data_IF_979719605641
#
_entry.id   IF_979719605641
#
_cell.length_a   1.000
_cell.length_b   1.000
_cell.length_c   1.000
_cell.angle_alpha   90.00
_cell.angle_beta   90.00
_cell.angle_gamma   90.00
#
_symmetry.space_group_name_H-M   'P 1'
#
loop_
_entity.id
_entity.type
_entity.pdbx_description
1 polymer ?
#
# COMPACT_ATOMS: atom_id res chain seq x y z
N UNK A 1 -2.21 4.88 -5.40
CA UNK A 1 -0.96 3.82 -4.54
C UNK A 1 0.36 4.75 -4.57
N UNK A 2 0.79 5.17 -3.62
CA UNK A 2 2.41 6.32 -3.57
C UNK A 2 3.39 5.68 -3.03
N UNK A 3 4.15 5.97 -3.35
CA UNK A 3 5.34 5.75 -2.37
C UNK A 3 6.20 7.15 -1.95
N UNK A 4 6.72 7.26 -0.66
CA UNK A 4 7.79 8.47 -0.54
C UNK A 4 9.30 7.94 -0.95
N UNK A 5 9.71 9.01 -1.25
CA UNK A 5 10.84 9.26 -1.81
C UNK A 5 11.66 8.31 -0.79
N UNK A 6 12.82 7.81 -0.97
CA UNK A 6 13.90 6.95 -0.37
C UNK A 6 13.27 5.63 -0.61
N UNK A 7 12.46 4.87 -1.54
CA UNK A 7 11.31 3.69 -0.81
C UNK A 7 12.99 2.72 -1.11
N UNK A 8 13.22 1.38 -0.75
CA UNK A 8 14.02 0.48 -0.63
C UNK A 8 14.03 -0.41 -1.42
N UNK A 9 14.30 -1.32 -2.24
CA UNK A 9 14.35 -2.35 -2.98
C UNK A 9 12.80 -3.12 -2.66
N UNK A 10 13.47 -3.85 -1.57
CA UNK A 10 12.14 -4.39 -1.16
C UNK A 10 10.86 -3.90 -0.57
N UNK A 11 11.03 -2.65 -0.17
CA UNK A 11 9.11 -2.04 0.07
C UNK A 11 8.76 -1.89 -1.64
N UNK A 12 9.62 -1.57 -2.50
CA UNK A 12 9.14 -0.96 -3.66
C UNK A 12 8.25 -2.37 -4.22
N UNK A 13 9.27 -3.35 -4.08
CA UNK A 13 8.63 -4.79 -4.85
C UNK A 13 7.19 -5.30 -3.80
N UNK A 14 7.47 -5.26 -2.61
CA UNK A 14 5.95 -5.32 -1.67
C UNK A 14 4.59 -3.92 -2.51
N UNK A 15 5.15 -2.71 -2.70
CA UNK A 15 4.28 -1.93 -3.37
C UNK A 15 3.66 -2.70 -4.74
N UNK A 16 4.61 -2.97 -5.64
CA UNK A 16 4.54 -3.00 -6.75
C UNK A 16 3.17 -5.00 -7.05
N UNK A 17 3.73 -6.01 -6.21
CA UNK A 17 2.86 -6.88 -5.83
C UNK A 17 1.82 -6.65 -5.42
N UNK A 18 1.67 -5.50 -4.42
CA UNK A 18 0.12 -5.37 -3.83
C UNK A 18 -0.66 -4.39 -5.32
N UNK A 19 -0.01 -3.86 -5.88
CA UNK A 19 -0.64 -3.09 -7.48
C UNK A 19 -0.80 -4.32 -8.45
N UNK A 20 -0.03 -5.29 -8.23
CA UNK A 20 -1.03 -6.85 -9.01
C UNK A 20 -1.59 -7.25 -8.60
N UNK A 21 -2.07 -7.39 -7.24
CA UNK A 21 -3.47 -7.89 -6.62
C UNK A 21 -4.38 -6.51 -6.62
N UNK A 22 -4.00 -5.63 -6.38
CA UNK A 22 -5.66 -4.71 -6.93
C UNK A 22 -5.44 -4.18 -8.47
N UNK A 23 -6.35 -4.71 -9.29
CA UNK A 23 -7.10 -4.83 -10.19
C UNK A 23 -7.39 -2.92 -10.77
N UNK A 24 -7.93 -2.21 -9.77
CA UNK A 24 -8.23 -1.12 -9.80
C UNK A 24 -7.20 -0.25 -9.11
N UNK A 25 -6.17 -0.50 -8.78
CA UNK A 25 -5.04 0.05 -8.31
C UNK A 25 -4.41 1.30 -9.13
N UNK A 26 -4.45 2.14 -8.74
CA UNK A 26 -3.60 3.64 -9.63
C UNK A 26 -2.16 3.42 -9.24
N UNK A 27 -0.83 3.37 -9.76
CA UNK A 27 0.39 4.25 -9.01
C UNK A 27 0.45 5.74 -9.56
N UNK A 28 1.28 6.34 -8.85
CA UNK A 28 1.37 7.84 -8.47
C UNK A 28 3.08 7.94 -8.48
N UNK A 29 3.79 9.33 -9.45
CA UNK A 29 4.72 9.16 -8.50
C UNK A 29 5.41 9.24 -7.33
N UNK A 30 6.20 9.50 -6.74
CA UNK A 30 6.63 9.32 -5.68
C UNK A 30 6.42 10.48 -4.81
N UNK A 31 6.46 10.86 -3.48
CA UNK A 31 6.24 12.08 -3.02
C UNK A 31 7.37 12.19 -2.14
N UNK A 32 7.87 13.44 -2.56
CA UNK A 32 9.06 14.17 -1.80
C UNK A 32 8.86 14.37 -0.01
N UNK A 33 10.00 13.75 0.62
CA UNK A 33 9.96 14.06 2.42
C UNK A 33 9.46 15.32 2.71
N UNK A 34 9.41 16.26 1.90
CA UNK A 34 8.84 17.84 2.29
C UNK A 34 7.39 17.72 1.91
N UNK A 35 6.66 16.57 1.52
CA UNK A 35 5.05 17.28 1.01
C UNK A 35 4.49 16.87 1.94
N UNK A 36 3.18 17.36 2.12
CA UNK A 36 1.82 16.57 3.38
C UNK A 36 1.37 15.98 3.10
N UNK A 37 1.36 14.95 4.50
CA UNK A 37 0.24 13.76 3.71
C UNK A 37 -1.23 14.28 3.37
N UNK A 38 -1.48 15.72 3.72
CA UNK A 38 -2.71 16.17 2.53
C UNK A 38 -2.71 15.73 1.36
N UNK A 39 -1.52 16.50 0.69
CA UNK A 39 -1.49 16.81 -1.01
C UNK A 39 -2.33 15.05 -1.42
N UNK A 40 -1.89 14.08 -0.81
CA UNK A 40 -2.66 12.64 -1.18
C UNK A 40 -4.20 12.85 -1.85
N UNK A 41 -5.14 13.85 -0.66
CA UNK A 41 -6.29 13.98 -1.14
C UNK A 41 -6.02 14.64 -2.76
N UNK A 42 -5.37 15.64 -2.78
CA UNK A 42 -5.98 16.06 -4.19
C UNK A 42 -5.32 15.33 -5.33
N UNK A 43 -4.11 14.65 -5.07
CA UNK A 43 -3.83 13.64 -6.20
C UNK A 43 -5.35 12.36 -6.13
N UNK A 44 -5.47 11.48 -5.56
CA UNK A 44 -6.57 11.11 -5.12
C UNK A 44 -8.24 11.95 -5.64
N UNK A 45 -8.53 12.85 -5.43
CA UNK A 45 -9.23 13.65 -6.65
C UNK A 45 -9.25 13.62 -7.87
N UNK A 46 -7.95 14.24 -8.14
CA UNK A 46 -7.66 14.54 -9.69
C UNK A 46 -7.73 12.73 -10.05
N UNK A 47 -7.33 11.70 -9.46
CA UNK A 47 -7.42 10.60 -9.80
C UNK A 47 -8.84 9.78 -10.22
N UNK A 48 -9.84 10.77 -9.31
CA UNK A 48 -11.17 9.80 -9.13
C UNK A 48 -10.87 8.08 -8.38
N UNK A 49 -9.81 8.56 -7.20
CA UNK A 49 -9.62 7.70 -6.22
C UNK A 49 -10.11 7.53 -4.97
N UNK A 50 -11.42 7.30 -4.32
CA UNK A 50 -11.71 7.24 -3.08
C UNK A 50 -10.98 6.53 -2.12
N UNK A 51 -10.18 5.87 -2.03
CA UNK A 51 -9.23 5.10 -1.05
C UNK A 51 -7.15 5.79 -1.99
N UNK A 52 -6.70 5.41 -0.54
CA UNK A 52 -5.13 5.46 -0.68
C UNK A 52 -4.37 4.96 0.30
N UNK A 53 -3.33 4.13 -0.70
CA UNK A 53 -2.17 3.53 -0.01
C UNK A 53 -1.13 4.53 -0.19
N UNK A 54 -0.87 4.38 0.49
CA UNK A 54 0.85 5.47 1.08
C UNK A 54 2.00 4.40 1.84
N UNK A 55 2.90 4.31 0.84
CA UNK A 55 4.41 3.91 1.35
C UNK A 55 4.97 4.68 1.62
N UNK A 56 5.17 5.05 3.31
CA UNK A 56 6.05 5.74 3.68
C UNK A 56 7.23 5.53 4.40
N UNK A 57 8.45 5.16 3.57
CA UNK A 57 9.67 5.23 4.31
C UNK A 57 10.72 5.69 4.84
N UNK A 58 10.70 5.27 6.54
CA UNK A 58 11.34 6.43 7.03
C UNK A 58 13.20 5.53 7.18
N UNK A 59 13.90 6.30 7.65
CA UNK A 59 15.52 6.19 7.12
C UNK A 59 16.05 5.34 6.45
N UNK A 60 15.16 4.53 5.71
CA UNK A 60 15.61 3.38 4.76
C UNK A 60 15.75 2.20 5.15
N UNK A 61 14.60 2.07 6.30
CA UNK A 61 14.77 1.16 7.61
C UNK A 61 13.35 0.31 7.60
N UNK A 62 12.17 1.40 8.27
CA UNK A 62 10.70 1.20 8.74
C UNK A 62 10.36 1.67 7.37
N UNK A 63 8.80 0.72 7.38
CA UNK A 63 7.91 1.19 6.62
C UNK A 63 7.14 1.35 6.59
N UNK A 64 6.06 2.58 7.30
CA UNK A 64 4.66 2.64 7.60
C UNK A 64 3.91 2.63 6.44
N UNK A 65 2.43 2.03 6.13
CA UNK A 65 1.56 1.92 5.46
C UNK A 65 0.33 2.70 5.86
N UNK A 66 0.33 3.78 5.36
CA UNK A 66 -1.00 3.94 5.30
C UNK A 66 -2.13 3.67 4.74
N UNK A 67 -3.16 3.60 5.15
CA UNK A 67 -4.62 3.00 4.69
C UNK A 67 -5.08 4.02 4.78
N UNK A 68 -6.26 4.46 3.52
CA UNK A 68 -6.73 6.18 4.12
C UNK A 68 -8.48 6.34 2.89
N UNK A 69 -9.20 6.44 3.42
CA UNK A 69 -9.98 6.44 2.65
C UNK A 69 -9.97 8.15 2.59
N UNK A 70 -10.11 8.54 1.50
CA UNK A 70 -9.58 10.31 1.08
C UNK A 70 -11.45 10.64 0.43
N UNK A 71 -11.68 11.65 0.85
CA UNK A 71 -10.66 12.88 1.53
C UNK A 71 -11.11 12.81 3.05
N UNK A 72 -12.65 11.98 3.72
CA UNK A 72 -12.54 12.70 5.02
C UNK A 72 -12.27 11.59 5.51
N UNK A 73 -11.49 10.59 5.77
CA UNK A 73 -11.37 9.07 6.08
C UNK A 73 -12.02 8.27 6.29
N UNK A 74 -11.89 7.31 7.20
CA UNK A 74 -10.99 7.12 8.21
C UNK A 74 -9.58 6.98 7.45
N UNK A 75 -8.80 7.02 8.49
CA UNK A 75 -7.05 6.97 7.97
C UNK A 75 -6.26 6.01 9.22
N UNK A 76 -5.51 4.95 8.77
CA UNK A 76 -5.06 3.68 9.58
C UNK A 76 -4.19 3.98 8.96
N UNK A 77 -2.60 3.42 10.00
CA UNK A 77 -1.34 3.93 9.83
C UNK A 77 -0.69 2.68 10.52
N UNK A 78 -0.61 1.44 9.79
CA UNK A 78 0.55 0.59 10.28
C UNK A 78 1.80 0.27 10.04
N UNK A 79 2.18 -0.06 11.13
CA UNK A 79 3.90 -0.76 11.11
C UNK A 79 4.00 -1.97 10.24
N UNK A 80 5.16 -1.80 8.90
CA UNK A 80 4.89 -3.12 8.14
C UNK A 80 6.23 -3.90 8.65
N UNK A 81 5.86 -5.14 9.21
CA UNK A 81 7.09 -6.17 9.56
C UNK A 81 7.18 -7.05 8.79
N UNK A 82 8.19 -7.65 9.13
CA UNK A 82 8.66 -9.47 8.03
C UNK A 82 8.29 -9.45 6.98
N UNK A 83 8.79 -8.50 5.53
CA UNK A 83 8.19 -8.49 4.97
C UNK A 83 8.75 -9.59 3.64
N UNK A 84 7.92 -10.31 3.10
CA UNK A 84 8.23 -11.35 1.99
C UNK A 84 7.47 -10.87 0.87
N UNK A 85 8.14 -10.93 -0.27
CA UNK A 85 7.96 -10.61 -1.68
C UNK A 85 7.95 -12.08 -2.25
N UNK A 86 6.78 -11.33 -3.66
CA UNK A 86 6.34 -12.60 -4.01
C UNK A 86 7.53 -13.33 -5.04
N UNK A 87 8.90 -12.29 -5.18
CA UNK A 87 9.88 -12.85 -6.03
C UNK A 87 10.62 -14.08 -4.92
N UNK A 88 10.08 -14.48 -3.72
CA UNK A 88 11.35 -14.93 -3.00
C UNK A 88 10.79 -16.67 -3.28
N UNK A 89 12.09 -17.35 -3.93
CA UNK A 89 12.36 -18.53 -4.00
C UNK A 89 10.84 -19.77 -3.81
N UNK A 90 10.91 -19.60 -2.27
CA UNK A 90 9.73 -20.31 -1.79
C UNK A 90 8.16 -20.27 -2.03
N UNK A 91 7.75 -19.09 -2.66
CA UNK A 91 6.34 -19.12 -3.28
C UNK A 91 6.12 -19.39 -4.62
N UNK A 92 5.35 -20.99 -4.08
CA UNK A 92 5.29 -21.43 -5.89
C UNK A 92 4.11 -21.34 -6.72
N UNK A 93 3.16 -20.46 -5.64
CA UNK A 93 1.80 -20.73 -6.14
C UNK A 93 1.32 -19.15 -7.13
N UNK A 94 0.68 -19.59 -7.91
CA UNK A 94 0.35 -18.24 -9.00
C UNK A 94 -1.11 -18.07 -8.92
N UNK A 95 -2.06 -16.83 -9.61
CA UNK A 95 -3.01 -16.69 -9.61
C UNK A 95 -3.22 -15.97 -10.88
N UNK A 96 -4.78 -16.23 -11.15
CA UNK A 96 -5.43 -15.34 -12.03
C UNK A 96 -5.50 -13.48 -11.47
N UNK A 97 -4.07 -12.96 -12.77
CA UNK A 97 -3.41 -11.82 -12.19
C UNK A 97 -5.43 -10.76 -12.65
N UNK A 98 -5.80 -9.72 -11.50
CA UNK A 98 -6.97 -9.21 -11.43
C UNK A 98 -8.34 -10.42 -10.77
N UNK A 99 -8.08 -11.84 -10.71
CA UNK A 99 -9.16 -12.28 -10.13
C UNK A 99 -9.94 -11.37 -9.17
N UNK A 100 -10.89 -11.84 -8.68
CA UNK A 100 -11.83 -11.13 -7.12
C UNK A 100 -11.60 -12.13 -6.32
N UNK A 101 -10.26 -11.42 -4.99
CA UNK A 101 -9.78 -12.37 -3.64
C UNK A 101 -11.03 -12.43 -3.13
N UNK A 102 -10.66 -13.81 -2.21
CA UNK A 102 -11.97 -14.05 -1.08
C UNK A 102 -10.92 -13.62 -0.01
N UNK A 103 -11.36 -12.71 0.99
CA UNK A 103 -11.20 -12.33 2.43
C UNK A 103 -11.64 -13.35 3.67
N UNK A 104 -10.85 -13.83 4.03
CA UNK A 104 -11.08 -14.90 5.33
C UNK A 104 -10.34 -13.61 6.25
N UNK A 105 -11.34 -13.62 7.63
CA UNK A 105 -10.99 -12.52 8.83
C UNK A 105 -11.23 -13.87 10.14
N UNK A 106 -9.72 -13.83 10.82
CA UNK A 106 -10.05 -14.50 12.04
C UNK A 106 -10.87 -14.19 12.85
N UNK A 107 -11.69 -15.34 13.70
CA UNK A 107 -12.65 -14.42 14.60
C UNK A 107 -12.04 -13.66 15.89
N UNK A 108 -10.72 -13.65 15.70
CA UNK A 108 -10.09 -12.48 16.50
C UNK A 108 -10.63 -11.14 16.47
N UNK A 109 -10.77 -11.04 15.02
CA UNK A 109 -10.60 -9.43 14.52
C UNK A 109 -12.34 -8.87 14.50
N UNK A 110 -13.50 -9.69 15.79
CA UNK A 110 -14.42 -9.46 16.27
C UNK A 110 -14.78 -9.35 17.55
N UNK A 111 -13.61 -9.86 18.13
CA UNK A 111 -13.50 -10.28 19.55
C UNK A 111 -12.89 -8.76 20.78
N UNK A 112 -12.73 -7.74 19.76
CA UNK A 112 -12.15 -6.37 20.42
C UNK A 112 -13.45 -5.12 19.97
#
# INVERSE_FOLDING_TARGET
VIASRGIVHRFRHLMLDVCKLLPHSSKDAKMESKDRPMVINEICEMKGCNNALYFETRKHKDLYMWVAKTPLGPSAKFLVQNIHTMGELKFTGNHLMGSRPFLVFDAAFDSE
#
